data_IF_210218056592
#
_entry.id   IF_210218056592
#
_cell.length_a   1.000
_cell.length_b   1.000
_cell.length_c   1.000
_cell.angle_alpha   90.00
_cell.angle_beta   90.00
_cell.angle_gamma   90.00
#
_symmetry.space_group_name_H-M   'P 1'
#
loop_
_entity.id
_entity.type
_entity.pdbx_description
1 polymer ?
#
# COMPACT_ATOMS: atom_id res chain seq x y z
N UNK A 1 96.21 -5.11 -2.44
CA UNK A 1 95.65 -3.50 -3.42
C UNK A 1 94.54 -2.72 -3.73
N UNK A 2 94.76 -1.70 -2.32
CA UNK A 2 93.68 -0.88 -2.10
C UNK A 2 92.87 -0.38 -2.98
N UNK A 3 91.44 -0.08 -3.09
CA UNK A 3 90.68 0.73 -3.73
C UNK A 3 89.19 0.61 -3.11
N UNK A 4 89.10 1.85 -1.97
CA UNK A 4 87.48 2.22 -1.66
C UNK A 4 86.94 2.39 -3.03
N UNK A 5 85.29 2.59 -2.75
CA UNK A 5 84.05 3.32 -2.90
C UNK A 5 82.93 2.68 -1.79
N UNK A 6 82.50 3.44 -1.24
CA UNK A 6 81.76 5.17 -0.76
C UNK A 6 80.01 4.46 -0.89
N UNK A 7 79.50 4.45 0.35
CA UNK A 7 78.23 4.01 1.15
C UNK A 7 77.37 5.25 0.54
N UNK A 8 76.19 4.65 -0.87
CA UNK A 8 75.15 5.71 -0.77
C UNK A 8 73.87 4.89 -0.93
N UNK A 9 73.06 5.45 0.16
CA UNK A 9 72.20 4.97 0.98
C UNK A 9 71.06 5.50 0.05
N UNK A 10 70.13 4.85 -0.81
CA UNK A 10 69.28 5.18 -1.44
C UNK A 10 67.79 4.28 -0.62
N UNK A 11 67.09 5.24 -0.23
CA UNK A 11 65.69 5.26 0.38
C UNK A 11 65.35 4.42 -0.85
N UNK A 12 64.62 3.26 -0.89
CA UNK A 12 63.26 2.55 -1.67
C UNK A 12 62.01 3.82 -1.61
N UNK A 13 61.38 4.79 -1.93
CA UNK A 13 60.61 4.83 -1.70
C UNK A 13 59.09 4.21 -2.56
N UNK A 14 58.78 3.64 -1.29
CA UNK A 14 57.00 2.60 -1.38
C UNK A 14 56.10 3.78 -2.51
N UNK A 15 55.84 3.72 -3.92
CA UNK A 15 54.81 4.25 -4.40
C UNK A 15 53.32 3.27 -4.07
N UNK A 16 52.84 3.36 -3.52
CA UNK A 16 51.58 3.17 -2.85
C UNK A 16 50.41 3.72 -4.26
N UNK A 17 50.42 2.87 -4.96
CA UNK A 17 49.57 2.96 -5.97
C UNK A 17 47.57 3.06 -5.38
N UNK A 18 47.42 4.43 -5.44
CA UNK A 18 46.29 4.63 -5.15
C UNK A 18 45.19 4.13 -6.33
N UNK A 19 44.77 2.85 -6.10
CA UNK A 19 43.08 2.59 -7.03
C UNK A 19 42.33 3.29 -6.40
N UNK A 20 41.34 4.23 -7.55
CA UNK A 20 39.85 5.17 -6.85
C UNK A 20 39.04 3.19 -6.45
N UNK A 21 39.08 3.28 -5.37
CA UNK A 21 37.91 2.40 -5.23
C UNK A 21 36.98 2.94 -5.32
N UNK A 22 35.79 2.12 -5.84
CA UNK A 22 34.33 2.41 -6.16
C UNK A 22 33.37 3.04 -5.05
N UNK A 23 33.67 4.17 -4.97
CA UNK A 23 32.73 5.02 -3.89
C UNK A 23 31.00 4.31 -3.78
N UNK A 24 30.65 3.29 -2.79
CA UNK A 24 29.10 3.05 -2.71
C UNK A 24 28.62 4.11 -3.18
N UNK A 25 27.89 3.41 -4.35
CA UNK A 25 26.74 4.33 -5.05
C UNK A 25 25.83 5.02 -3.74
N UNK A 26 25.69 6.20 -3.05
CA UNK A 26 24.83 6.69 -2.79
C UNK A 26 22.99 5.94 -3.14
N UNK A 27 22.51 5.50 -1.95
CA UNK A 27 21.31 5.36 -2.03
C UNK A 27 20.43 6.33 -2.26
N UNK A 28 19.47 6.19 -3.44
CA UNK A 28 18.66 7.16 -4.08
C UNK A 28 17.83 7.49 -2.73
N UNK A 29 17.78 8.97 -3.23
CA UNK A 29 17.20 9.65 -1.71
C UNK A 29 15.22 9.28 -2.06
N UNK A 30 14.29 9.80 -0.90
CA UNK A 30 13.09 9.04 -1.38
C UNK A 30 12.75 10.21 -2.71
N UNK A 31 13.12 11.34 -3.18
CA UNK A 31 12.84 12.59 -3.65
C UNK A 31 13.67 11.97 -5.45
N UNK A 32 14.63 11.31 -5.23
CA UNK A 32 15.00 10.38 -6.93
C UNK A 32 14.14 9.90 -7.34
N UNK A 33 13.04 9.09 -6.42
CA UNK A 33 12.22 8.00 -6.84
C UNK A 33 11.46 8.07 -8.03
N UNK A 34 11.16 7.29 -9.37
CA UNK A 34 10.75 7.75 -10.69
C UNK A 34 9.22 7.87 -10.28
N UNK A 35 8.81 8.95 -11.16
CA UNK A 35 7.20 9.06 -11.34
C UNK A 35 6.72 9.98 -10.90
N UNK A 36 5.22 10.67 -11.20
CA UNK A 36 4.83 12.26 -10.59
C UNK A 36 4.95 13.25 -9.48
N UNK A 37 5.18 13.90 -9.41
CA UNK A 37 5.52 14.58 -7.92
C UNK A 37 3.79 14.38 -7.21
N UNK A 38 3.42 13.59 -6.25
CA UNK A 38 2.56 13.41 -6.28
C UNK A 38 2.21 14.53 -4.84
N UNK A 39 2.78 15.56 -4.64
CA UNK A 39 2.47 17.07 -4.25
C UNK A 39 1.63 17.91 -4.79
N UNK A 40 2.19 17.64 -6.19
CA UNK A 40 1.36 18.48 -7.41
C UNK A 40 0.09 17.70 -7.80
N UNK A 41 -0.08 16.42 -7.75
CA UNK A 41 -1.37 15.71 -8.21
C UNK A 41 -2.58 16.15 -8.26
N UNK A 42 -3.64 16.16 -8.72
CA UNK A 42 -4.97 16.54 -8.66
C UNK A 42 -6.03 15.57 -8.80
N UNK A 43 -7.21 15.58 -8.85
CA UNK A 43 -8.12 14.77 -9.29
C UNK A 43 -8.25 14.52 -10.30
N UNK A 44 -8.12 16.16 -11.45
CA UNK A 44 -7.99 15.83 -12.60
C UNK A 44 -6.68 15.39 -13.81
N UNK A 45 -5.51 15.45 -13.08
CA UNK A 45 -3.97 14.99 -13.68
C UNK A 45 -4.21 13.56 -13.05
N UNK A 46 -4.13 13.16 -12.02
CA UNK A 46 -4.17 12.19 -11.17
C UNK A 46 -4.07 10.75 -12.30
N UNK A 47 -4.99 10.52 -12.74
CA UNK A 47 -5.42 9.58 -13.06
C UNK A 47 -4.46 8.93 -14.90
N UNK A 48 -4.11 10.12 -15.44
CA UNK A 48 -3.23 10.30 -16.84
C UNK A 48 -1.55 9.70 -16.24
N UNK A 49 -1.42 10.59 -15.52
CA UNK A 49 -0.20 10.71 -14.79
C UNK A 49 0.02 8.89 -14.10
N UNK A 50 -0.81 8.39 -13.24
CA UNK A 50 -0.71 7.35 -12.90
C UNK A 50 -0.88 6.06 -14.00
N UNK A 51 -1.81 6.24 -14.82
CA UNK A 51 -1.57 5.40 -15.56
C UNK A 51 -0.16 5.34 -16.49
N UNK A 52 0.33 6.01 -17.01
CA UNK A 52 1.60 6.46 -17.64
C UNK A 52 2.94 5.99 -16.53
N UNK A 53 3.02 6.26 -15.06
CA UNK A 53 3.62 5.71 -14.29
C UNK A 53 3.27 4.17 -13.88
N UNK A 54 2.14 3.82 -14.12
CA UNK A 54 2.13 2.37 -13.90
C UNK A 54 2.35 1.20 -14.97
N UNK A 55 2.34 1.73 -16.39
CA UNK A 55 3.00 1.38 -17.17
C UNK A 55 4.45 1.15 -17.63
N UNK A 56 5.72 2.19 -16.88
CA UNK A 56 6.60 2.48 -16.89
C UNK A 56 7.40 1.39 -15.82
N UNK A 57 6.38 1.39 -14.59
CA UNK A 57 6.79 0.93 -13.62
C UNK A 57 6.06 -0.11 -12.88
N UNK A 58 5.70 -1.43 -13.59
CA UNK A 58 4.87 -1.85 -13.27
C UNK A 58 5.37 -2.63 -11.48
N UNK A 59 4.20 -3.54 -11.46
CA UNK A 59 4.34 -4.15 -10.00
C UNK A 59 3.17 -4.79 -10.32
N UNK A 60 2.56 -6.09 -8.72
CA UNK A 60 1.37 -6.77 -9.09
C UNK A 60 1.21 -7.34 -7.88
N UNK A 61 2.26 -7.30 -6.76
CA UNK A 61 2.07 -7.76 -5.68
C UNK A 61 2.63 -6.47 -4.25
N UNK A 62 2.46 -6.66 -3.14
CA UNK A 62 3.11 -5.59 -1.99
C UNK A 62 2.73 -6.22 -0.98
N UNK A 63 3.94 -6.09 0.19
CA UNK A 63 3.95 -7.08 1.07
C UNK A 63 3.97 -5.78 2.43
N UNK A 64 2.79 -5.46 3.34
CA UNK A 64 2.88 -4.89 4.28
C UNK A 64 3.80 -5.52 5.32
N UNK A 65 4.59 -4.67 5.76
CA UNK A 65 5.40 -5.61 7.18
C UNK A 65 4.84 -4.56 8.43
N UNK A 66 3.95 -6.02 9.52
CA UNK A 66 3.78 -5.02 10.89
C UNK A 66 4.48 -5.24 12.28
N UNK A 67 4.06 -5.18 13.24
CA UNK A 67 4.65 -5.88 14.82
C UNK A 67 3.62 -7.19 14.80
N UNK A 68 2.53 -7.61 14.04
CA UNK A 68 1.86 -8.57 13.80
C UNK A 68 1.92 -9.30 12.94
N UNK A 69 3.01 -9.51 12.42
CA UNK A 69 3.16 -10.29 11.09
C UNK A 69 3.53 -9.23 9.62
N UNK A 70 3.32 -10.39 8.53
CA UNK A 70 3.40 -9.26 7.28
C UNK A 70 2.10 -10.06 6.66
N UNK A 71 1.37 -9.30 5.33
CA UNK A 71 0.64 -9.28 4.66
C UNK A 71 0.81 -9.22 3.14
N UNK A 72 0.92 -10.02 2.61
CA UNK A 72 1.06 -9.74 1.46
C UNK A 72 -0.43 -10.29 0.21
N UNK A 73 -0.52 -8.69 -0.46
CA UNK A 73 -1.18 -8.82 -1.74
C UNK A 73 -1.25 -8.41 -3.20
N UNK A 74 -1.93 -9.49 -3.88
CA UNK A 74 -1.97 -8.75 -5.10
C UNK A 74 -2.82 -7.66 -5.78
N UNK A 75 -2.37 -6.94 -6.19
CA UNK A 75 -3.15 -6.12 -7.08
C UNK A 75 -3.84 -6.23 -8.59
N UNK A 76 -5.08 -5.79 -8.80
CA UNK A 76 -5.33 -6.27 -10.18
C UNK A 76 -5.04 -5.12 -11.25
N UNK A 77 -5.43 -5.58 -12.37
CA UNK A 77 -4.90 -5.09 -13.67
C UNK A 77 -6.01 -4.63 -13.98
N UNK A 78 -7.12 -4.87 -13.96
CA UNK A 78 -8.37 -4.24 -14.43
C UNK A 78 -8.57 -3.18 -13.55
N UNK A 79 -8.31 -2.64 -12.49
CA UNK A 79 -7.87 -1.21 -11.82
C UNK A 79 -6.88 -0.43 -11.25
N UNK A 80 -6.23 -0.37 -13.05
CA UNK A 80 -4.66 0.09 -13.02
C UNK A 80 -4.62 1.81 -12.30
N UNK A 81 -5.30 2.55 -11.75
CA UNK A 81 -5.12 3.66 -11.78
C UNK A 81 -5.09 3.74 -9.94
N UNK A 82 -5.77 3.19 -9.22
CA UNK A 82 -5.82 2.42 -8.23
C UNK A 82 -4.50 1.37 -7.67
N UNK A 83 -3.96 0.61 -8.34
CA UNK A 83 -2.86 -0.07 -8.50
C UNK A 83 -1.61 0.77 -9.12
N UNK A 84 -1.59 1.48 -9.36
CA UNK A 84 -0.52 2.75 -10.07
C UNK A 84 -0.60 3.77 -8.81
N UNK A 85 -0.97 3.89 -8.37
CA UNK A 85 -1.51 4.83 -6.99
C UNK A 85 -0.50 4.01 -6.23
N UNK A 86 -1.18 3.28 -5.87
CA UNK A 86 -0.67 1.96 -4.39
C UNK A 86 0.68 1.74 -4.46
N UNK A 87 0.96 1.56 -5.75
CA UNK A 87 2.70 1.09 -6.14
C UNK A 87 3.77 2.50 -6.03
N UNK A 88 3.00 3.60 -6.49
CA UNK A 88 3.72 4.80 -6.32
C UNK A 88 3.84 5.12 -4.88
N UNK A 89 3.10 5.02 -4.13
CA UNK A 89 2.80 5.59 -2.73
C UNK A 89 3.94 4.57 -1.83
N UNK A 90 3.70 3.53 -2.47
CA UNK A 90 4.63 2.40 -1.50
C UNK A 90 5.98 2.33 -1.64
N UNK A 91 6.20 2.57 -2.60
CA UNK A 91 7.91 2.76 -3.41
C UNK A 91 8.03 4.00 -2.79
N UNK A 92 7.63 5.28 -2.62
CA UNK A 92 7.95 6.64 -2.05
C UNK A 92 8.06 6.43 -0.13
N UNK A 93 7.86 5.14 0.17
CA UNK A 93 7.83 5.30 1.64
C UNK A 93 6.56 5.82 2.14
N UNK A 94 5.23 6.16 1.23
CA UNK A 94 3.91 7.45 1.87
C UNK A 94 3.40 6.56 3.06
N UNK A 95 3.07 4.98 2.98
CA UNK A 95 2.62 4.40 4.11
C UNK A 95 3.35 3.89 4.71
N UNK A 96 4.80 3.96 5.14
CA UNK A 96 5.75 3.57 6.14
C UNK A 96 5.74 4.82 7.41
N UNK A 97 5.01 5.91 6.99
CA UNK A 97 4.40 7.00 7.80
C UNK A 97 2.57 6.84 8.46
N UNK A 98 2.28 5.86 8.07
CA UNK A 98 1.08 5.37 8.27
C UNK A 98 0.51 4.30 9.23
N UNK A 99 -0.30 4.57 9.69
CA UNK A 99 -0.92 3.39 10.74
C UNK A 99 -2.22 2.72 10.23
N UNK A 100 -2.82 1.58 10.83
CA UNK A 100 -4.37 1.46 10.43
C UNK A 100 -5.06 2.08 12.29
N UNK A 101 -5.65 2.85 11.00
CA UNK A 101 -6.29 3.98 12.18
C UNK A 101 -7.47 4.29 12.12
N UNK A 102 -8.58 2.95 11.81
CA UNK A 102 -9.63 2.56 12.01
C UNK A 102 -9.81 0.87 12.03
N UNK A 103 -10.35 0.81 12.77
CA UNK A 103 -10.64 -0.90 13.02
C UNK A 103 -12.31 -1.21 13.38
N UNK A 104 -12.77 -1.62 12.73
CA UNK A 104 -14.67 -2.36 12.96
C UNK A 104 -14.39 -3.94 13.18
N UNK A 105 -14.91 -4.16 14.13
CA UNK A 105 -14.89 -5.70 14.12
C UNK A 105 -15.99 -6.18 13.11
N UNK A 106 -15.86 -7.68 12.65
CA UNK A 106 -16.93 -8.14 11.30
C UNK A 106 -16.65 -7.11 10.43
N UNK A 107 -16.18 -5.87 10.05
CA UNK A 107 -16.20 -5.28 8.80
C UNK A 107 -15.24 -5.03 8.12
N UNK A 108 -14.27 -4.23 8.41
CA UNK A 108 -13.15 -3.98 7.90
C UNK A 108 -11.63 -3.34 9.37
N UNK A 109 -10.28 -3.51 8.53
CA UNK A 109 -9.29 -2.80 9.10
C UNK A 109 -9.15 -1.92 8.23
N UNK A 110 -8.98 -0.62 8.03
CA UNK A 110 -8.89 0.92 7.84
C UNK A 110 -7.26 1.56 8.06
N UNK A 111 -6.28 1.57 7.21
CA UNK A 111 -5.35 2.25 6.95
C UNK A 111 -4.86 3.60 5.58
N UNK A 112 -3.79 3.96 6.39
CA UNK A 112 -3.57 5.22 5.52
C UNK A 112 -3.26 6.73 5.87
N UNK A 113 -3.63 6.73 7.14
CA UNK A 113 -3.79 7.87 7.67
C UNK A 113 -2.31 7.80 8.69
N UNK A 114 -1.98 9.26 9.22
CA UNK A 114 -0.86 9.52 9.78
C UNK A 114 -1.20 9.29 10.90
N UNK A 115 -0.64 9.07 12.20
CA UNK A 115 -0.71 8.57 13.77
C UNK A 115 -0.37 9.99 14.52
N UNK A 116 0.56 11.37 13.94
CA UNK A 116 0.30 12.63 14.03
C UNK A 116 0.37 13.63 12.98
N UNK A 117 0.16 14.33 13.74
CA UNK A 117 -0.02 15.69 12.16
C UNK A 117 1.68 15.85 11.58
N UNK A 118 1.82 15.61 10.36
CA UNK A 118 3.02 16.11 10.03
C UNK A 118 4.03 14.80 9.81
N UNK A 119 4.41 14.60 8.49
CA UNK A 119 5.58 14.78 7.76
C UNK A 119 5.55 15.05 6.29
N UNK A 120 4.56 14.29 5.56
CA UNK A 120 4.13 14.62 4.02
C UNK A 120 2.96 16.01 3.88
N UNK A 121 3.48 16.88 3.54
CA UNK A 121 2.25 17.53 2.96
C UNK A 121 1.57 16.68 1.39
N UNK A 122 1.11 15.69 2.16
CA UNK A 122 0.18 15.22 0.60
C UNK A 122 -0.85 16.10 0.35
N UNK A 123 -0.70 16.95 -0.67
CA UNK A 123 -2.32 17.62 -1.47
C UNK A 123 -2.70 16.19 -1.72
N UNK A 124 -4.30 16.34 -0.79
CA UNK A 124 -5.27 15.01 -1.03
C UNK A 124 -5.82 15.61 -2.38
N UNK A 125 -5.32 14.16 -3.60
CA UNK A 125 -5.99 14.64 -4.65
C UNK A 125 -7.08 12.83 -4.32
N UNK A 126 -7.70 12.60 -5.56
CA UNK A 126 -8.93 11.91 -5.44
C UNK A 126 -8.26 10.80 -6.48
N UNK A 127 -9.30 9.39 -6.77
CA UNK A 127 -8.91 8.95 -7.58
C UNK A 127 -10.33 8.50 -8.00
N UNK A 128 -10.47 8.40 -9.69
CA UNK A 128 -11.81 7.90 -10.48
C UNK A 128 -11.84 6.75 -10.01
N UNK A 129 -13.60 6.26 -9.90
CA UNK A 129 -14.06 5.28 -9.71
C UNK A 129 -13.55 4.10 -10.61
N UNK A 130 -12.96 2.60 -10.02
CA UNK A 130 -12.63 1.59 -11.05
C UNK A 130 -13.61 0.55 -10.33
N UNK A 131 -14.56 0.78 -9.95
CA UNK A 131 -15.65 -0.29 -9.66
C UNK A 131 -15.78 -1.25 -10.54
N UNK A 132 -15.56 -2.89 -10.48
CA UNK A 132 -15.67 -4.04 -11.62
C UNK A 132 -16.75 -4.73 -10.68
N UNK A 133 -17.35 -5.38 -11.40
CA UNK A 133 -18.71 -6.40 -11.38
C UNK A 133 -18.06 -7.88 -10.87
N UNK A 134 -16.77 -8.03 -11.00
CA UNK A 134 -16.01 -9.18 -10.74
C UNK A 134 -15.08 -8.90 -9.33
N UNK A 135 -15.08 -7.86 -8.36
CA UNK A 135 -14.50 -7.22 -7.88
C UNK A 135 -15.43 -7.32 -6.62
N UNK A 136 -15.73 -7.68 -5.66
CA UNK A 136 -16.50 -7.23 -4.47
C UNK A 136 -15.61 -7.58 -3.30
N UNK A 137 -16.37 -7.49 -1.84
CA UNK A 137 -15.74 -7.68 -0.52
C UNK A 137 -16.06 -8.27 0.20
N UNK A 138 -15.52 -9.57 -0.54
CA UNK A 138 -14.99 -10.75 0.18
C UNK A 138 -13.76 -10.66 1.32
N UNK A 139 -13.41 -11.51 2.55
CA UNK A 139 -12.42 -11.42 2.95
C UNK A 139 -11.26 -11.73 2.62
N UNK A 140 -10.60 -10.25 3.19
CA UNK A 140 -9.47 -10.27 2.50
C UNK A 140 -9.22 -9.68 1.20
N UNK A 141 -10.57 -9.04 0.82
CA UNK A 141 -10.38 -7.98 -0.49
C UNK A 141 -9.49 -6.71 -0.07
N UNK A 142 -8.61 -6.10 -0.83
CA UNK A 142 -8.34 -4.68 -0.87
C UNK A 142 -9.20 -3.80 -1.26
N UNK A 143 -9.76 -2.77 -0.80
CA UNK A 143 -10.06 -1.33 -1.36
C UNK A 143 -10.21 -0.06 -0.88
N UNK A 144 -10.13 0.90 -1.73
CA UNK A 144 -10.00 2.53 -1.32
C UNK A 144 -11.18 2.96 -0.66
N UNK A 145 -10.94 3.95 0.31
CA UNK A 145 -12.07 4.43 1.17
C UNK A 145 -12.09 5.93 0.26
N UNK A 146 -13.95 6.30 0.21
CA UNK A 146 -14.30 7.38 -0.10
C UNK A 146 -15.30 8.27 1.01
N UNK A 147 -15.29 9.18 0.65
CA UNK A 147 -16.39 9.88 1.67
C UNK A 147 -17.63 9.72 0.95
N UNK A 148 -18.74 9.77 2.19
CA UNK A 148 -20.25 9.49 1.47
C UNK A 148 -20.51 10.37 0.27
N UNK A 149 -21.67 9.53 -0.31
CA UNK A 149 -22.16 10.19 -1.79
C UNK A 149 -22.59 11.92 -1.51
N UNK A 150 -23.38 12.33 -0.57
CA UNK A 150 -23.32 13.76 -0.31
C UNK A 150 -22.23 14.46 -0.12
N UNK A 151 -20.98 14.06 0.63
CA UNK A 151 -19.88 14.97 0.33
C UNK A 151 -19.28 14.94 -1.32
N UNK A 152 -19.36 13.40 -1.79
CA UNK A 152 -19.03 12.63 -2.84
C UNK A 152 -19.35 12.79 -3.80
N UNK A 153 -20.73 13.42 -4.76
CA UNK A 153 -21.29 12.32 -5.23
C UNK A 153 -20.48 11.89 -6.75
N UNK A 154 -19.33 12.20 -6.99
CA UNK A 154 -18.70 11.66 -8.48
C UNK A 154 -17.97 10.10 -7.78
N UNK A 155 -18.41 9.94 -6.44
CA UNK A 155 -17.44 8.66 -5.46
C UNK A 155 -16.34 8.55 -5.61
N UNK A 156 -15.21 9.91 -6.11
CA UNK A 156 -13.70 9.55 -6.23
C UNK A 156 -13.39 8.68 -5.15
N UNK A 157 -12.36 7.67 -5.30
CA UNK A 157 -11.73 7.21 -3.84
C UNK A 157 -10.37 8.38 -3.36
N UNK A 158 -10.56 7.73 -2.02
CA UNK A 158 -8.89 8.60 -1.65
C UNK A 158 -7.64 8.24 -2.66
N UNK A 159 -6.27 8.28 -1.96
CA UNK A 159 -5.69 8.54 -2.64
C UNK A 159 -4.51 7.80 -1.79
N UNK A 160 -4.61 7.23 -0.68
CA UNK A 160 -4.03 6.94 0.74
C UNK A 160 -5.15 5.88 1.95
N UNK A 161 -6.41 6.74 1.83
CA UNK A 161 -7.32 5.57 3.11
C UNK A 161 -7.80 4.67 2.46
N UNK A 162 -6.81 3.16 2.56
CA UNK A 162 -7.11 1.59 1.89
C UNK A 162 -8.11 0.59 3.35
N UNK A 163 -8.63 -0.35 2.72
CA UNK A 163 -9.22 -0.82 4.10
C UNK A 163 -9.11 -2.20 3.50
N UNK A 164 -8.82 -3.25 4.19
CA UNK A 164 -8.82 -4.65 4.25
C UNK A 164 -10.02 -5.52 4.55
N UNK A 165 -11.05 -5.88 4.02
CA UNK A 165 -12.25 -6.29 4.83
C UNK A 165 -11.77 -7.32 5.66
N UNK A 166 -12.55 -7.32 6.44
CA UNK A 166 -12.67 -8.71 7.42
C UNK A 166 -14.30 -9.12 7.56
N UNK A 167 -14.95 -8.61 7.63
CA UNK A 167 -16.63 -8.63 7.13
C UNK A 167 -17.11 -10.20 8.43
N UNK A 168 -18.07 -10.73 7.77
CA UNK A 168 -18.65 -11.98 8.75
C UNK A 168 -18.91 -12.79 7.44
N UNK A 169 -18.78 -14.20 7.57
CA UNK A 169 -19.81 -14.97 6.91
C UNK A 169 -21.36 -15.10 6.99
N UNK A 170 -22.04 -15.22 5.77
CA UNK A 170 -23.14 -14.92 5.35
C UNK A 170 -24.01 -16.26 4.90
N UNK A 171 -24.79 -16.66 5.15
CA UNK A 171 -25.88 -17.51 4.48
C UNK A 171 -26.20 -16.90 3.09
N UNK A 172 -26.25 -17.60 2.20
CA UNK A 172 -26.55 -17.31 0.67
C UNK A 172 -27.94 -16.01 0.44
N UNK A 173 -28.47 -16.41 1.49
CA UNK A 173 -29.95 -15.61 1.41
C UNK A 173 -29.82 -14.01 2.34
N UNK A 174 -28.33 -14.29 3.58
CA UNK A 174 -27.73 -13.06 3.99
C UNK A 174 -27.41 -12.40 3.69
N UNK A 175 -26.44 -12.96 2.40
CA UNK A 175 -25.85 -12.02 1.71
C UNK A 175 -26.45 -11.25 0.63
N UNK A 176 -27.67 -11.92 -0.14
CA UNK A 176 -28.06 -11.54 -0.99
C UNK A 176 -29.51 -10.50 -0.23
N UNK A 177 -30.19 -10.72 0.64
CA UNK A 177 -30.44 -8.89 1.44
C UNK A 177 -29.76 -7.78 1.96
N UNK A 178 -28.20 -8.31 2.13
CA UNK A 178 -27.36 -7.25 2.43
C UNK A 178 -26.61 -6.32 1.33
N UNK A 179 -26.58 -7.22 0.10
CA UNK A 179 -25.87 -6.59 -1.10
C UNK A 179 -26.73 -5.50 -1.90
N UNK A 180 -25.92 -4.47 -2.00
CA UNK A 180 -26.33 -2.95 -2.77
C UNK A 180 -26.70 -3.96 -4.60
N UNK A 181 -26.54 -4.82 -4.48
CA UNK A 181 -26.61 -5.35 -6.03
C UNK A 181 -27.08 -6.72 -6.13
N UNK A 182 -27.50 -7.45 -7.03
CA UNK A 182 -27.84 -8.68 -7.18
C UNK A 182 -26.26 -9.29 -7.27
N UNK A 183 -26.11 -10.55 -6.13
CA UNK A 183 -25.02 -11.29 -6.72
C UNK A 183 -24.93 -12.42 -8.04
N UNK A 184 -23.96 -12.92 -7.74
CA UNK A 184 -23.83 -14.13 -8.62
C UNK A 184 -24.06 -15.47 -7.36
N UNK A 185 -24.19 -16.42 -8.00
CA UNK A 185 -23.98 -17.87 -7.24
C UNK A 185 -22.43 -17.96 -6.41
N UNK A 186 -21.53 -17.77 -7.05
CA UNK A 186 -20.37 -17.61 -7.13
C UNK A 186 -20.37 -16.47 -5.62
N UNK A 187 -20.50 -15.08 -5.76
CA UNK A 187 -20.26 -14.05 -4.87
C UNK A 187 -21.24 -14.47 -3.38
N UNK A 188 -22.53 -14.79 -4.00
CA UNK A 188 -22.90 -15.76 -2.65
C UNK A 188 -22.08 -16.74 -1.92
N UNK A 189 -22.08 -17.45 -2.89
CA UNK A 189 -21.06 -18.80 -1.78
C UNK A 189 -19.68 -18.85 -1.43
N UNK A 190 -19.01 -17.56 -2.00
CA UNK A 190 -18.02 -17.15 -1.74
C UNK A 190 -17.94 -16.29 -0.13
N UNK A 191 -18.82 -15.44 -0.03
CA UNK A 191 -19.79 -14.92 1.19
C UNK A 191 -20.15 -15.97 2.48
N UNK A 192 -20.59 -17.15 1.68
CA UNK A 192 -20.44 -18.07 2.67
C UNK A 192 -19.51 -18.95 3.28
N UNK A 193 -18.18 -19.09 2.76
CA UNK A 193 -17.11 -19.94 2.78
C UNK A 193 -16.57 -19.06 3.54
N UNK A 194 -16.15 -17.59 3.14
CA UNK A 194 -14.81 -16.63 3.17
C UNK A 194 -15.60 -15.75 4.30
N UNK A 195 -16.80 -15.13 4.10
CA UNK A 195 -17.95 -14.33 4.31
C UNK A 195 -16.92 -13.20 3.92
N UNK A 196 -17.38 -11.88 3.83
CA UNK A 196 -17.35 -10.48 3.63
C UNK A 196 -18.39 -9.50 3.91
N UNK A 197 -18.38 -8.16 3.24
CA UNK A 197 -19.32 -7.01 3.43
C UNK A 197 -20.47 -6.29 2.18
N UNK A 198 -21.01 -7.78 1.67
CA UNK A 198 -21.77 -7.30 0.53
C UNK A 198 -22.74 -6.00 0.37
N UNK A 199 -22.71 -5.46 1.32
CA UNK A 199 -23.55 -3.90 1.37
C UNK A 199 -22.62 -2.98 0.74
N UNK A 200 -21.32 -2.76 0.56
CA UNK A 200 -20.69 -2.18 -0.07
C UNK A 200 -19.82 -2.95 -1.31
N UNK A 201 -20.78 -3.68 -1.77
CA UNK A 201 -20.76 -4.02 -3.16
C UNK A 201 -20.92 -3.04 -4.47
N UNK A 202 -20.42 -2.63 -5.60
CA UNK A 202 -20.44 -1.74 -6.20
C UNK A 202 -20.52 -0.66 -5.91
N UNK A 203 -20.33 -0.10 -4.55
CA UNK A 203 -20.17 1.15 -4.23
C UNK A 203 -18.60 1.79 -3.90
N UNK A 204 -17.85 0.90 -4.28
CA UNK A 204 -16.27 1.05 -3.70
C UNK A 204 -15.01 0.33 -4.31
N UNK A 205 -14.15 0.60 -5.02
CA UNK A 205 -13.35 0.04 -5.54
C UNK A 205 -12.64 -0.63 -4.90
N UNK A 206 -12.44 -2.61 -5.13
CA UNK A 206 -11.64 -2.77 -5.06
C UNK A 206 -10.57 -3.12 -5.89
N UNK A 207 -9.36 -3.36 -5.36
CA UNK A 207 -8.02 -3.20 -6.04
C UNK A 207 -6.92 -4.34 -6.19
N UNK A 208 -7.59 -5.11 -5.09
CA UNK A 208 -6.68 -6.42 -4.66
C UNK A 208 -6.91 -7.00 -3.83
N UNK A 209 -6.14 -8.10 -3.27
CA UNK A 209 -6.56 -9.53 -2.17
C UNK A 209 -5.25 -10.03 -1.53
N UNK A 210 -5.76 -9.92 -0.29
CA UNK A 210 -5.15 -10.79 0.69
C UNK A 210 -3.94 -12.04 -0.02
N UNK A 211 -3.28 -12.44 -0.34
CA UNK A 211 -2.73 -13.85 -0.94
C UNK A 211 -1.80 -14.61 0.23
N UNK A 212 -1.38 -13.82 1.20
CA UNK A 212 -1.02 -14.51 2.45
C UNK A 212 -0.85 -13.23 3.85
N UNK A 213 -1.08 -14.15 4.84
CA UNK A 213 -1.07 -13.26 5.77
C UNK A 213 -2.74 -13.03 6.32
N UNK A 214 -3.51 -13.84 5.81
CA UNK A 214 -5.00 -13.43 6.10
C UNK A 214 -5.34 -13.27 7.74
N UNK A 215 -4.74 -14.35 8.54
CA UNK A 215 -4.69 -14.54 9.77
C UNK A 215 -4.14 -13.06 10.63
N UNK A 216 -3.25 -12.61 10.22
CA UNK A 216 -2.50 -11.32 10.67
C UNK A 216 -3.76 -9.94 9.96
N UNK A 217 -4.30 -9.89 9.37
CA UNK A 217 -5.53 -8.54 9.26
C UNK A 217 -6.29 -9.49 10.06
N UNK A 218 -6.84 -10.60 10.42
CA UNK A 218 -7.59 -10.88 11.51
C UNK A 218 -7.16 -10.56 13.10
N UNK A 219 -5.99 -10.58 13.05
CA UNK A 219 -5.06 -10.10 14.53
C UNK A 219 -5.07 -8.73 14.68
N UNK A 220 -5.26 -8.14 13.53
CA UNK A 220 -5.23 -6.70 13.23
C UNK A 220 -6.62 -6.39 13.48
N UNK A 221 -7.48 -6.65 13.32
CA UNK A 221 -9.40 -6.55 13.65
C UNK A 221 -9.19 -7.34 14.89
N UNK A 222 -8.30 -7.77 15.86
CA UNK A 222 -9.06 -7.49 17.14
C UNK A 222 -8.06 -6.73 17.83
N UNK A 223 -7.42 -5.93 17.21
CA UNK A 223 -6.62 -5.19 18.62
C UNK A 223 -7.99 -4.25 19.20
N UNK A 224 -7.83 -4.02 20.74
CA UNK A 224 -8.20 -2.97 21.76
C UNK A 224 -8.48 -1.47 20.51
N UNK A 225 -9.36 -1.33 20.76
CA UNK A 225 -9.88 0.55 20.25
C UNK A 225 -10.34 1.30 20.98
N UNK A 226 -10.27 2.40 20.68
CA UNK A 226 -10.63 3.37 21.35
C UNK A 226 -12.46 3.48 21.10
N UNK A 227 -13.19 3.46 21.85
CA UNK A 227 -14.77 3.26 21.73
C UNK A 227 -15.30 4.28 20.75
N UNK A 228 -14.80 5.52 20.53
CA UNK A 228 -15.50 6.44 20.12
C UNK A 228 -15.14 6.64 18.91
N UNK A 229 -13.61 6.63 18.76
CA UNK A 229 -12.87 6.66 17.16
C UNK A 229 -12.86 5.40 16.66
N UNK A 230 -12.63 4.55 16.95
CA UNK A 230 -12.55 2.94 16.95
C UNK A 230 -10.94 2.94 16.07
N UNK A 231 -9.99 3.61 16.84
CA UNK A 231 -8.65 3.71 16.32
C UNK A 231 -7.89 2.74 17.55
N UNK A 232 -6.95 1.89 16.91
CA UNK A 232 -6.20 1.09 17.81
C UNK A 232 -5.48 1.98 19.20
N UNK A 233 -5.50 1.56 20.28
CA UNK A 233 -5.17 2.06 21.17
C UNK A 233 -3.55 1.74 21.59
N UNK A 234 -2.95 0.86 21.15
CA UNK A 234 -1.66 1.01 20.43
C UNK A 234 -1.63 0.77 18.89
N UNK A 235 -1.34 1.39 18.57
CA UNK A 235 -0.78 1.96 16.58
C UNK A 235 -0.23 0.91 16.23
N UNK A 236 -1.15 0.35 15.37
CA UNK A 236 0.00 -0.87 14.07
C UNK A 236 -0.23 -0.12 13.28
N UNK A 237 1.48 0.42 12.81
CA UNK A 237 2.04 0.81 11.83
C UNK A 237 2.51 -0.21 11.03
N UNK A 238 2.72 0.38 9.64
CA UNK A 238 3.26 -0.39 8.58
C UNK A 238 4.30 -0.13 7.82
N UNK A 239 5.47 -1.07 7.07
CA UNK A 239 6.22 -0.83 5.96
C UNK A 239 5.88 -1.34 5.22
N UNK A 240 5.55 -0.35 3.41
CA UNK A 240 4.86 -1.62 2.72
C UNK A 240 5.42 -1.06 1.37
N UNK A 241 6.22 -2.63 0.75
CA UNK A 241 6.78 -2.59 -0.77
C UNK A 241 6.70 -3.43 -1.19
N UNK A 242 7.01 -3.46 -2.79
CA UNK A 242 6.46 -3.75 -3.70
C UNK A 242 7.71 -4.94 -3.86
N UNK A 243 7.15 -5.91 -4.34
CA UNK A 243 7.73 -7.16 -4.10
C UNK A 243 7.58 -8.21 -5.18
N UNK A 244 7.13 -7.95 -6.56
CA UNK A 244 6.69 -8.37 -7.92
C UNK A 244 6.33 -6.75 -8.59
#
# INVERSE_FOLDING_TARGET
MFFRFLFISTALGLLAACNPADKPATAPTKADLPGPNIATLTDSTAPAALLAYGQQYPGSEVLFKTRLGNIRVKLYDDTPIHKANFLLLARRGVFDETVFNRVVKNFAVQGGQTSESRTIALRRYRLPSEVRPNHFHFKGALGMARYSDEENPQRLSSNTDFYFVVGKKLTADEARRSASRRLTPEQASTYAARGGVPALDGAYTIFGEVIEGLDVVDKISQVPVNPNDKWPEQDVGMQVTVVK
#
